data_IF_880076206342
#
_entry.id   IF_880076206342
#
_cell.length_a   1.000
_cell.length_b   1.000
_cell.length_c   1.000
_cell.angle_alpha   90.00
_cell.angle_beta   90.00
_cell.angle_gamma   90.00
#
_symmetry.space_group_name_H-M   'P 1'
#
loop_
_entity.id
_entity.type
_entity.pdbx_description
1 polymer ?
#
# COMPACT_ATOMS: atom_id res chain seq x y z
N UNK A 1 -6.36 0.58 -1.97
CA UNK A 1 -4.88 1.34 -2.25
C UNK A 1 -4.44 2.42 -1.58
N UNK A 2 -3.02 2.51 -1.26
CA UNK A 2 -2.18 3.15 -0.41
C UNK A 2 -2.91 5.00 -0.77
N UNK A 3 -2.23 5.59 -1.76
CA UNK A 3 -2.37 7.30 -1.55
C UNK A 3 -4.21 7.57 -1.50
N UNK A 4 -5.02 6.90 -2.61
CA UNK A 4 -6.25 7.57 -2.98
C UNK A 4 -6.84 7.32 -0.87
N UNK A 5 -7.07 5.60 -0.44
CA UNK A 5 -7.25 6.26 0.80
C UNK A 5 -6.63 7.08 1.74
N UNK A 6 -5.62 7.35 2.08
CA UNK A 6 -4.64 8.52 2.84
C UNK A 6 -5.62 9.68 2.47
N UNK A 7 -5.66 9.86 1.23
CA UNK A 7 -6.21 11.42 0.51
C UNK A 7 -7.82 11.74 0.96
N UNK A 8 -8.56 10.11 1.41
CA UNK A 8 -9.83 10.45 1.30
C UNK A 8 -10.20 10.52 2.94
N UNK A 9 -9.12 9.90 3.69
CA UNK A 9 -8.91 9.97 5.00
C UNK A 9 -9.15 11.78 5.48
N UNK A 10 -7.93 11.77 4.79
CA UNK A 10 -7.32 13.51 5.57
C UNK A 10 -9.13 14.65 4.56
N UNK A 11 -9.54 14.48 3.24
CA UNK A 11 -10.80 14.59 3.38
C UNK A 11 -11.75 14.64 3.80
N UNK A 12 -12.07 13.32 4.11
CA UNK A 12 -13.07 13.05 5.15
C UNK A 12 -13.07 14.16 6.58
N UNK A 13 -11.86 13.40 7.05
CA UNK A 13 -11.72 13.97 8.78
C UNK A 13 -11.33 15.44 8.93
N UNK A 14 -10.96 15.94 8.03
CA UNK A 14 -10.36 17.90 7.72
C UNK A 14 -10.59 18.36 8.67
N UNK A 15 -12.20 17.97 9.29
CA UNK A 15 -12.48 19.13 10.72
C UNK A 15 -12.30 18.68 12.57
N UNK A 16 -11.98 17.54 12.04
CA UNK A 16 -11.03 16.57 13.22
C UNK A 16 -10.03 17.18 13.81
N UNK A 17 -9.35 17.97 14.81
CA UNK A 17 -8.29 18.16 15.25
C UNK A 17 -7.43 17.09 15.93
N UNK A 18 -7.32 16.36 16.24
CA UNK A 18 -6.70 14.36 16.25
C UNK A 18 -6.73 14.05 15.36
N UNK A 19 -7.24 14.47 13.87
CA UNK A 19 -6.57 13.21 12.42
C UNK A 19 -5.66 13.72 11.59
N UNK A 20 -4.88 14.01 12.32
CA UNK A 20 -3.83 14.55 11.56
C UNK A 20 -3.05 13.59 11.58
N UNK A 21 -2.61 13.40 9.82
CA UNK A 21 -1.30 12.19 9.96
C UNK A 21 0.00 12.98 9.59
N UNK A 22 1.24 12.08 9.90
CA UNK A 22 2.43 12.20 9.69
C UNK A 22 2.69 12.54 8.28
N UNK A 23 3.79 12.68 7.72
CA UNK A 23 4.58 12.57 6.53
C UNK A 23 4.10 11.49 5.85
N UNK A 24 3.71 11.58 4.41
CA UNK A 24 3.05 10.36 4.03
C UNK A 24 3.81 9.54 3.82
N UNK A 25 5.16 9.65 3.93
CA UNK A 25 5.76 8.54 3.50
C UNK A 25 6.04 7.32 4.75
N UNK A 26 5.63 8.29 5.90
CA UNK A 26 5.68 7.48 7.15
C UNK A 26 4.19 6.32 7.33
N UNK A 27 2.92 7.22 6.42
CA UNK A 27 1.51 6.15 6.46
C UNK A 27 1.58 5.00 5.17
N UNK A 28 2.55 4.24 5.91
CA UNK A 28 3.37 2.84 5.38
C UNK A 28 1.89 1.97 5.08
N UNK A 29 1.70 0.95 4.40
CA UNK A 29 0.36 -0.24 4.43
C UNK A 29 0.68 -1.36 6.02
N UNK A 30 1.56 -0.81 6.98
CA UNK A 30 1.72 -1.81 8.42
C UNK A 30 1.62 -0.84 9.21
N UNK A 31 1.56 0.76 8.83
CA UNK A 31 0.56 1.61 10.15
C UNK A 31 -0.75 1.08 10.86
N UNK A 32 -1.36 1.10 11.92
CA UNK A 32 -2.46 -0.15 12.51
C UNK A 32 -3.61 0.43 11.84
N UNK A 33 -4.02 1.91 11.06
CA UNK A 33 -5.15 1.21 10.33
C UNK A 33 -5.00 1.13 9.38
N UNK A 34 -4.20 1.22 8.36
CA UNK A 34 -3.67 0.58 7.07
C UNK A 34 -3.57 -0.82 6.87
N UNK A 35 -3.21 -1.34 8.21
CA UNK A 35 -3.50 -2.75 8.38
C UNK A 35 -4.60 -3.83 8.91
N UNK A 36 -5.22 -2.46 9.26
CA UNK A 36 -6.56 -3.07 9.95
C UNK A 36 -7.47 -2.92 8.12
N UNK A 37 -7.61 -1.90 7.94
CA UNK A 37 -7.57 -1.82 6.52
C UNK A 37 -7.74 -2.89 5.66
N UNK A 38 -6.53 -3.58 4.85
CA UNK A 38 -6.08 -4.35 4.36
C UNK A 38 -6.72 -6.08 4.99
N UNK A 39 -6.39 -6.32 6.46
CA UNK A 39 -6.89 -7.52 6.70
C UNK A 39 -8.04 -7.69 6.84
N UNK A 40 -9.66 -6.12 7.03
CA UNK A 40 -10.92 -6.46 7.16
C UNK A 40 -11.00 -6.41 5.02
N UNK A 41 -10.35 -6.15 4.60
CA UNK A 41 -10.58 -6.00 2.74
C UNK A 41 -10.46 -7.54 2.64
N UNK A 42 -9.47 -8.08 2.82
CA UNK A 42 -9.07 -9.34 2.09
C UNK A 42 -10.23 -10.54 2.89
N UNK A 43 -10.62 -10.58 4.57
CA UNK A 43 -11.60 -11.39 4.97
C UNK A 43 -13.25 -10.94 4.31
N UNK A 44 -13.18 -9.51 4.18
CA UNK A 44 -14.69 -9.31 3.56
C UNK A 44 -15.02 -9.77 2.39
N UNK A 45 -13.33 -9.84 1.03
CA UNK A 45 -13.57 -10.63 -0.13
C UNK A 45 -14.06 -12.10 -0.02
N UNK A 46 -13.01 -13.06 0.37
CA UNK A 46 -13.13 -14.30 1.18
C UNK A 46 -14.08 -14.97 1.34
N UNK A 47 -14.74 -14.25 2.04
CA UNK A 47 -16.13 -14.30 2.93
C UNK A 47 -17.27 -14.79 1.95
N UNK A 48 -17.28 -13.81 0.96
CA UNK A 48 -18.31 -13.50 -0.29
C UNK A 48 -17.44 -14.33 -1.71
N UNK A 49 -16.42 -15.12 -1.67
CA UNK A 49 -15.80 -15.79 -2.81
C UNK A 49 -15.78 -14.62 -4.10
N UNK A 50 -15.29 -13.97 -3.27
CA UNK A 50 -14.43 -12.31 -4.37
C UNK A 50 -12.97 -12.72 -4.27
N UNK A 51 -11.98 -11.76 -4.86
CA UNK A 51 -10.51 -11.96 -4.75
C UNK A 51 -10.46 -10.30 -4.20
N UNK A 52 -9.46 -10.56 -3.45
CA UNK A 52 -8.39 -9.65 -2.76
C UNK A 52 -7.37 -9.24 -3.64
N UNK A 53 -7.47 -7.93 -3.50
CA UNK A 53 -6.14 -7.54 -4.49
C UNK A 53 -5.29 -6.62 -3.66
N UNK A 54 -4.28 -6.82 -3.79
CA UNK A 54 -2.67 -6.03 -2.72
C UNK A 54 -2.65 -4.02 -3.52
N UNK A 55 -2.05 -3.39 -3.30
CA UNK A 55 -1.80 -2.47 -3.64
C UNK A 55 -0.57 -2.34 -4.83
N UNK A 56 -0.78 -0.85 -5.20
CA UNK A 56 0.29 -1.10 -5.78
C UNK A 56 1.67 -0.54 -5.75
N UNK A 57 2.82 -1.64 -6.60
CA UNK A 57 3.91 -1.03 -6.32
C UNK A 57 4.44 -0.16 -7.26
N UNK A 58 5.14 0.97 -7.40
CA UNK A 58 5.24 2.55 -8.19
C UNK A 58 6.86 2.67 -7.96
N UNK A 59 7.74 1.47 -8.00
CA UNK A 59 8.90 1.74 -8.48
C UNK A 59 9.41 1.97 -9.67
N UNK A 60 10.21 2.92 -10.37
CA UNK A 60 10.51 2.93 -11.96
C UNK A 60 12.20 2.63 -11.54
N UNK A 61 12.68 1.23 -11.77
CA UNK A 61 13.74 0.77 -11.84
C UNK A 61 15.10 1.54 -12.67
N UNK A 62 15.51 2.20 -11.94
CA UNK A 62 17.11 2.82 -12.63
C UNK A 62 18.47 1.64 -13.04
N UNK A 63 18.44 1.52 -14.25
CA UNK A 63 19.75 0.88 -14.80
C UNK A 63 21.13 1.51 -14.75
N UNK A 64 20.96 3.12 -14.55
CA UNK A 64 22.05 3.64 -14.14
C UNK A 64 22.57 3.96 -12.48
N UNK A 65 21.55 3.05 -11.69
CA UNK A 65 21.80 2.82 -10.21
C UNK A 65 21.30 2.03 -9.64
N UNK A 66 22.30 0.81 -9.99
CA UNK A 66 22.22 -0.81 -9.72
C UNK A 66 21.71 -0.95 -8.53
N UNK A 67 22.46 -0.14 -7.35
CA UNK A 67 22.09 -0.57 -5.83
C UNK A 67 21.27 0.37 -5.36
N UNK A 68 20.83 1.51 -5.85
CA UNK A 68 19.20 2.08 -5.32
C UNK A 68 18.05 1.17 -5.99
N UNK A 69 18.28 0.41 -7.19
CA UNK A 69 17.00 -0.43 -7.90
C UNK A 69 17.34 -1.64 -7.09
N UNK A 70 18.38 -2.10 -6.23
CA UNK A 70 18.43 -3.32 -5.76
C UNK A 70 17.17 -3.36 -4.42
N UNK A 71 18.40 -2.35 -3.67
CA UNK A 71 17.45 -1.74 -1.98
C UNK A 71 15.96 -1.53 -2.54
N UNK A 72 15.72 -0.85 -3.79
CA UNK A 72 13.83 -0.50 -4.01
C UNK A 72 13.45 -2.41 -4.49
N UNK A 73 13.82 -2.92 -4.94
CA UNK A 73 13.78 -4.63 -5.21
C UNK A 73 13.82 -4.88 -3.92
N UNK A 74 14.51 -5.14 -3.37
CA UNK A 74 14.13 -5.68 -1.72
C UNK A 74 12.69 -5.15 -1.40
N UNK A 75 12.50 -3.87 -1.30
CA UNK A 75 11.36 -3.25 -0.45
C UNK A 75 10.53 -3.57 -1.33
N UNK A 76 9.90 -3.41 -2.29
CA UNK A 76 8.69 -4.32 -3.21
C UNK A 76 8.96 -5.96 -2.52
N UNK A 77 9.78 -6.89 -2.93
CA UNK A 77 9.42 -8.28 -2.39
C UNK A 77 8.61 -8.20 -1.08
N UNK A 78 9.51 -7.68 -0.31
CA UNK A 78 8.98 -7.52 0.99
C UNK A 78 6.92 -6.61 1.02
N UNK A 79 7.30 -6.04 0.66
CA UNK A 79 5.71 -5.27 0.17
C UNK A 79 4.77 -6.36 -0.05
N UNK A 80 5.32 -7.07 -1.13
CA UNK A 80 4.51 -8.25 -1.89
C UNK A 80 4.56 -9.45 -1.19
N UNK A 81 5.23 -9.81 -0.29
CA UNK A 81 5.36 -11.05 0.74
C UNK A 81 4.33 -10.67 1.25
N UNK A 82 4.74 -9.57 2.76
CA UNK A 82 3.19 -9.42 3.21
C UNK A 82 2.16 -8.95 2.33
N UNK A 83 1.49 -8.59 1.39
CA UNK A 83 0.43 -9.02 0.56
C UNK A 83 -0.29 -10.33 0.40
N UNK A 84 0.76 -11.16 -0.26
CA UNK A 84 0.51 -12.56 -0.31
C UNK A 84 0.42 -13.80 0.63
N UNK A 85 1.18 -13.04 1.98
CA UNK A 85 0.85 -14.00 3.11
C UNK A 85 -0.40 -13.33 3.96
N UNK A 86 -0.83 -12.61 3.70
CA UNK A 86 -2.05 -11.73 4.08
C UNK A 86 -3.08 -12.72 3.72
N UNK A 87 -3.27 -12.31 2.51
CA UNK A 87 -4.04 -13.20 1.56
C UNK A 87 -4.84 -12.35 0.34
N UNK A 88 -4.12 -11.66 -0.38
CA UNK A 88 -4.39 -10.98 -1.34
C UNK A 88 -3.89 -11.85 -2.74
N UNK A 89 -5.10 -11.91 -3.25
CA UNK A 89 -5.21 -12.76 -4.52
C UNK A 89 -4.06 -12.68 -5.48
N UNK A 90 -3.83 -11.01 -5.83
CA UNK A 90 -2.98 -10.50 -6.80
C UNK A 90 -2.72 -9.22 -6.06
N UNK A 91 -1.53 -8.75 -7.13
CA UNK A 91 -1.38 -7.06 -6.68
C UNK A 91 -0.84 -6.64 -8.34
N UNK A 92 -0.25 -4.74 -7.70
CA UNK A 92 -0.51 -3.84 -8.88
C UNK A 92 1.23 -3.78 -9.26
N UNK A 93 1.46 -3.72 -10.23
CA UNK A 93 3.01 -3.02 -10.46
C UNK A 93 2.50 -1.83 -11.34
N UNK A 94 3.46 -1.26 -11.56
CA UNK A 94 3.81 0.09 -12.37
C UNK A 94 4.70 0.40 -13.36
N UNK A 95 5.65 -0.73 -13.00
CA UNK A 95 6.46 -0.96 -14.47
C UNK A 95 6.94 -2.53 -14.94
N UNK A 96 6.89 -2.65 -16.14
CA UNK A 96 7.46 -4.45 -16.74
C UNK A 96 8.24 -4.99 -15.64
N UNK A 97 9.17 -4.29 -15.41
CA UNK A 97 10.69 -4.64 -15.00
C UNK A 97 10.21 -5.34 -13.37
N UNK A 98 9.08 -4.85 -13.05
CA UNK A 98 8.56 -5.17 -11.61
C UNK A 98 8.16 -6.54 -11.83
N UNK A 99 7.58 -6.71 -12.74
CA UNK A 99 6.57 -8.29 -13.28
C UNK A 99 7.16 -9.41 -12.84
N UNK A 100 8.44 -9.39 -12.91
CA UNK A 100 8.93 -10.83 -12.43
C UNK A 100 9.47 -11.35 -11.00
N UNK A 101 9.98 -10.46 -10.64
CA UNK A 101 9.97 -10.42 -8.74
C UNK A 101 8.83 -10.12 -8.04
N UNK A 102 8.04 -9.56 -8.53
CA UNK A 102 6.59 -9.89 -7.96
C UNK A 102 5.76 -10.84 -8.30
N UNK A 103 5.41 -11.73 -9.21
CA UNK A 103 5.19 -12.95 -9.55
C UNK A 103 6.11 -14.17 -8.94
N UNK A 104 7.23 -14.18 -8.49
CA UNK A 104 8.02 -15.10 -7.38
C UNK A 104 7.63 -15.32 -6.25
N UNK A 105 7.25 -14.30 -5.64
CA UNK A 105 6.71 -13.87 -4.39
C UNK A 105 5.26 -13.84 -4.57
N UNK A 106 4.48 -14.12 -5.45
CA UNK A 106 3.05 -14.11 -5.39
C UNK A 106 3.22 -16.47 -5.23
N UNK A 107 4.02 -16.68 -6.81
CA UNK A 107 4.01 -17.99 -6.58
C UNK A 107 4.83 -18.87 -5.86
N UNK A 108 5.60 -18.39 -4.55
CA UNK A 108 6.20 -18.71 -3.57
C UNK A 108 5.26 -19.26 -2.36
N UNK A 109 3.77 -18.73 -2.31
CA UNK A 109 2.67 -18.70 -1.63
C UNK A 109 1.49 -19.28 -2.13
N UNK A 110 0.96 -19.13 -3.58
CA UNK A 110 0.40 -19.59 -4.28
C UNK A 110 0.73 -21.45 -4.96
N UNK A 111 1.80 -21.45 -4.93
CA UNK A 111 1.47 -22.79 -5.80
C UNK A 111 1.49 -22.57 -6.97
N UNK A 112 0.81 -23.77 -7.30
CA UNK A 112 -0.81 -24.19 -8.27
C UNK A 112 -1.76 -23.61 -8.31
N UNK A 113 -1.83 -22.85 -6.78
CA UNK A 113 -3.37 -22.47 -6.97
C UNK A 113 -3.55 -20.97 -7.91
N UNK A 114 -4.56 -21.10 -8.53
CA UNK A 114 -4.60 -19.69 -9.23
C UNK A 114 -5.19 -18.18 -8.26
N UNK A 115 -5.78 -18.44 -7.10
CA UNK A 115 -6.17 -17.94 -5.98
C UNK A 115 -6.09 -18.58 -4.90
N UNK A 116 -6.16 -17.34 -3.61
CA UNK A 116 -6.49 -17.81 -2.46
C UNK A 116 -7.50 -17.51 -1.32
N UNK A 117 -8.42 -17.55 -2.23
CA UNK A 117 -10.18 -16.97 -1.56
C UNK A 117 -10.69 -17.91 -0.97
N UNK A 118 -9.54 -19.48 -0.71
CA UNK A 118 -10.17 -20.61 0.68
C UNK A 118 -9.49 -19.81 2.02
N UNK A 119 -8.47 -18.32 1.88
CA UNK A 119 -8.23 -18.46 2.80
C UNK A 119 -9.22 -17.43 3.64
N UNK A 120 -10.15 -17.56 4.44
CA UNK A 120 -10.74 -16.73 5.18
C UNK A 120 -10.97 -15.67 5.93
N UNK A 121 -9.40 -15.94 6.44
CA UNK A 121 -8.85 -14.95 7.52
C UNK A 121 -10.00 -14.99 8.73
N UNK A 122 -10.56 -16.15 9.15
CA UNK A 122 -11.66 -15.85 10.45
C UNK A 122 -11.27 -15.24 11.79
N UNK A 123 -9.83 -15.02 11.94
CA UNK A 123 -9.04 -14.73 12.94
C UNK A 123 -9.31 -12.95 12.60
N UNK A 124 -9.59 -12.23 12.21
CA UNK A 124 -9.33 -11.18 11.35
C UNK A 124 -11.04 -10.46 12.34
N UNK A 125 -10.44 -9.49 13.37
CA UNK A 125 -11.62 -8.60 13.85
C UNK A 125 -11.28 -7.24 13.82
N UNK A 126 -12.04 -6.67 12.98
CA UNK A 126 -11.48 -5.14 12.64
C UNK A 126 -12.75 -3.97 13.00
N UNK A 127 -12.77 -3.07 13.93
CA UNK A 127 -13.84 -2.48 14.25
C UNK A 127 -13.82 -1.17 13.64
N UNK A 128 -14.53 -0.20 13.80
CA UNK A 128 -14.74 0.58 13.36
C UNK A 128 -13.48 2.06 13.86
N UNK A 129 -13.41 2.30 15.01
CA UNK A 129 -12.20 2.62 15.64
C UNK A 129 -10.84 2.49 15.34
N UNK A 130 -10.18 1.01 14.59
CA UNK A 130 -9.19 0.58 14.08
C UNK A 130 -9.08 1.40 12.86
N UNK A 131 -10.23 1.24 11.79
CA UNK A 131 -9.75 1.90 10.51
C UNK A 131 -9.90 3.71 10.81
N UNK A 132 -9.84 4.26 11.61
CA UNK A 132 -9.74 5.58 12.11
C UNK A 132 -8.51 6.01 13.01
N UNK A 133 -7.99 5.37 13.61
CA UNK A 133 -6.78 5.45 14.29
C UNK A 133 -5.67 5.77 14.14
N UNK A 134 -5.82 6.95 13.09
CA UNK A 134 -4.56 7.55 12.57
C UNK A 134 -3.42 7.79 13.48
N UNK A 135 -3.70 8.74 14.78
CA UNK A 135 -2.89 8.80 15.79
C UNK A 135 -1.81 7.79 15.98
N UNK A 136 -1.67 6.53 15.67
CA UNK A 136 -1.01 5.45 16.38
C UNK A 136 -0.28 5.30 14.89
N UNK A 137 -0.56 6.06 14.00
CA UNK A 137 0.54 5.91 12.19
C UNK A 137 2.23 5.91 13.29
N UNK A 138 2.35 6.84 14.10
CA UNK A 138 3.79 7.57 14.37
C UNK A 138 4.59 8.08 13.27
N UNK A 139 5.73 8.30 13.29
CA UNK A 139 5.77 9.38 12.20
C UNK A 139 5.97 10.93 12.69
N UNK A 140 6.57 11.80 12.01
CA UNK A 140 6.81 13.00 12.08
C UNK A 140 6.05 14.11 10.93
N UNK A 141 4.98 15.07 11.22
CA UNK A 141 5.23 16.30 10.12
C UNK A 141 6.76 17.03 10.07
N UNK A 142 7.38 17.13 8.83
CA UNK A 142 8.58 17.49 8.49
C UNK A 142 8.80 18.74 7.26
N UNK A 143 9.90 19.54 7.60
CA UNK A 143 9.78 20.55 6.39
C UNK A 143 9.89 19.74 4.94
N UNK A 144 10.82 18.66 5.18
CA UNK A 144 11.44 17.64 4.23
C UNK A 144 10.36 17.33 3.53
N UNK A 145 9.26 16.79 4.03
CA UNK A 145 7.82 16.22 3.89
C UNK A 145 7.02 17.13 2.89
N UNK A 146 6.81 18.37 3.72
CA UNK A 146 6.19 19.31 2.90
C UNK A 146 6.92 20.00 1.49
N UNK A 147 8.02 19.86 1.89
CA UNK A 147 9.27 20.55 0.27
C UNK A 147 9.05 19.20 -0.79
N UNK A 148 9.21 17.91 -0.13
CA UNK A 148 8.53 16.80 -1.27
C UNK A 148 6.90 16.56 -1.58
N UNK A 149 5.90 16.93 -0.86
CA UNK A 149 4.62 17.32 -1.62
C UNK A 149 4.24 18.07 -2.04
N UNK A 150 5.24 19.52 -2.14
CA UNK A 150 5.01 20.69 -3.01
C UNK A 150 5.46 20.35 -4.26
N UNK A 151 6.28 20.20 -4.67
CA UNK A 151 7.59 19.48 -5.32
C UNK A 151 6.99 18.05 -6.41
N UNK A 152 6.76 17.23 -6.12
CA UNK A 152 5.80 16.16 -6.06
C UNK A 152 4.62 16.75 -7.07
N UNK A 153 3.77 17.27 -6.32
CA UNK A 153 2.10 17.82 -6.45
C UNK A 153 2.82 18.60 -8.04
N UNK A 154 3.57 19.99 -8.61
CA UNK A 154 3.90 20.71 -8.98
C UNK A 154 3.96 20.12 -9.88
N UNK A 155 5.23 19.04 -10.17
CA UNK A 155 5.61 18.09 -11.64
C UNK A 155 4.51 17.52 -12.06
N UNK A 156 3.59 16.71 -11.20
CA UNK A 156 2.93 15.84 -11.83
C UNK A 156 1.43 16.36 -12.10
N UNK A 157 1.13 17.97 -11.38
CA UNK A 157 0.52 18.59 -12.53
C UNK A 157 0.55 18.93 -13.68
N UNK A 158 2.05 19.60 -13.86
CA UNK A 158 2.64 20.00 -14.75
C UNK A 158 2.59 19.04 -15.90
N UNK A 159 2.81 18.09 -15.81
CA UNK A 159 2.81 16.39 -16.68
C UNK A 159 1.74 16.54 -17.17
N UNK A 160 0.21 16.06 -15.91
CA UNK A 160 -1.00 15.89 -16.30
C UNK A 160 -1.26 16.99 -17.38
N UNK A 161 -1.13 18.52 -17.19
CA UNK A 161 -1.45 18.97 -18.38
C UNK A 161 -0.88 19.30 -19.33
N UNK A 162 0.25 18.64 -19.44
CA UNK A 162 1.28 18.49 -21.05
C UNK A 162 0.39 17.58 -21.95
N UNK A 163 -0.47 16.32 -21.40
CA UNK A 163 -0.97 14.98 -21.63
C UNK A 163 0.28 13.90 -21.71
#
# INVERSE_FOLDING_TARGET
>A
GRWDYIFSTIKKMRNQPDMILPDRSDVTMTVPFMRAYTELMVHTCHKRGAHAIGGMAAFIPNRRDPEVTENALAKVREDKRRESNDGCDGTWVAHPDLVPPVLEVFDAVLGNKPNQKDKLRNDVHVEGKDLINVGASGGAITEGGVRLNVSVALQYINAWLSG
#
